data_IF_489987811662
#
_entry.id   IF_489987811662
#
_cell.length_a   1.000
_cell.length_b   1.000
_cell.length_c   1.000
_cell.angle_alpha   90.00
_cell.angle_beta   90.00
_cell.angle_gamma   90.00
#
_symmetry.space_group_name_H-M   'P 1'
#
loop_
_entity.id
_entity.type
_entity.pdbx_description
1 polymer ?
#
# COMPACT_ATOMS: atom_id res chain seq x y z
N UNK A 1 3.49 -9.74 1.91
CA UNK A 1 2.50 -10.88 1.60
C UNK A 1 2.21 -9.78 -0.03
N UNK A 2 1.22 -10.68 -0.73
CA UNK A 2 0.53 -9.69 -1.63
C UNK A 2 -0.87 -8.82 -1.05
N UNK A 3 -0.51 -7.34 -1.39
CA UNK A 3 -1.92 -6.69 -0.85
C UNK A 3 -2.99 -6.95 -2.24
N UNK A 4 -2.54 -6.39 -3.38
CA UNK A 4 -3.63 -6.79 -4.43
C UNK A 4 -3.42 -7.86 -5.78
N UNK A 5 -3.91 -9.07 -5.50
CA UNK A 5 -3.41 -10.29 -6.64
C UNK A 5 -3.66 -9.76 -8.03
N UNK A 6 -4.96 -8.74 -8.23
CA UNK A 6 -5.14 -8.43 -9.63
C UNK A 6 -4.02 -7.07 -10.35
N UNK A 7 -3.85 -6.37 -9.37
CA UNK A 7 -2.21 -5.48 -9.91
C UNK A 7 -1.15 -5.77 -9.34
N UNK A 8 -0.96 -7.39 -8.90
CA UNK A 8 0.66 -7.81 -8.25
C UNK A 8 1.44 -6.85 -7.25
N UNK A 9 0.49 -6.42 -6.96
CA UNK A 9 1.18 -5.16 -5.30
C UNK A 9 1.39 -6.29 -4.55
N UNK A 10 2.69 -6.45 -4.18
CA UNK A 10 2.97 -6.74 -3.22
C UNK A 10 3.48 -5.81 -1.43
N UNK A 11 3.10 -6.03 -0.57
CA UNK A 11 3.63 -5.65 0.76
C UNK A 11 4.22 -4.60 1.03
N UNK A 12 5.64 -5.20 0.19
CA UNK A 12 6.81 -4.48 0.18
C UNK A 12 6.84 -2.99 -0.72
N UNK A 13 6.18 -3.32 -1.93
CA UNK A 13 5.59 -2.11 -2.60
C UNK A 13 4.66 -1.50 -2.40
N UNK A 14 3.38 -1.90 -1.54
CA UNK A 14 2.71 -0.78 -0.74
C UNK A 14 3.33 0.00 -0.30
N UNK A 15 4.42 -0.67 0.86
CA UNK A 15 4.79 -0.04 1.91
C UNK A 15 5.93 1.32 1.57
N UNK A 16 6.50 0.97 0.43
CA UNK A 16 7.19 1.75 -0.47
C UNK A 16 6.36 2.94 -1.15
N UNK A 17 5.21 2.78 -1.65
CA UNK A 17 4.32 3.98 -2.01
C UNK A 17 3.91 4.80 -1.18
N UNK A 18 2.92 3.93 0.37
CA UNK A 18 2.43 4.79 1.45
C UNK A 18 3.53 6.05 1.74
N UNK A 19 5.38 5.19 2.25
CA UNK A 19 6.31 6.27 2.23
C UNK A 19 6.28 6.72 1.80
N UNK A 20 6.30 6.85 -0.01
CA UNK A 20 6.81 8.30 -0.87
C UNK A 20 5.56 8.97 -0.77
N UNK A 21 4.10 8.49 -0.66
CA UNK A 21 3.11 9.26 -0.85
C UNK A 21 2.21 10.11 0.65
N UNK A 22 2.85 9.61 1.66
CA UNK A 22 2.65 9.95 2.80
C UNK A 22 1.40 8.96 3.25
N UNK A 23 1.21 7.83 2.97
CA UNK A 23 0.26 7.11 3.05
C UNK A 23 -1.22 7.47 3.03
N UNK A 24 -1.61 8.83 1.85
CA UNK A 24 -2.90 9.60 1.08
C UNK A 24 -3.44 8.07 0.41
N UNK A 25 -4.52 7.96 0.87
CA UNK A 25 -5.80 7.09 0.61
C UNK A 25 -5.76 6.89 -0.80
N UNK A 26 -6.21 8.18 -1.48
CA UNK A 26 -6.34 8.38 -3.12
C UNK A 26 -5.42 8.50 -3.61
N UNK A 27 -4.22 9.11 -3.01
CA UNK A 27 -2.65 8.81 -4.07
C UNK A 27 -2.59 7.35 -3.98
N UNK A 28 -2.60 6.73 -3.06
CA UNK A 28 -2.13 5.09 -3.02
C UNK A 28 -3.28 4.23 -3.68
N UNK A 29 -4.28 4.37 -3.93
CA UNK A 29 -5.20 4.03 -5.34
C UNK A 29 -4.85 4.54 -6.34
N UNK A 30 -4.49 5.79 -6.38
CA UNK A 30 -3.98 5.71 -8.22
C UNK A 30 -2.70 5.10 -7.98
N UNK A 31 -1.46 5.33 -7.47
CA UNK A 31 -0.35 4.48 -7.84
C UNK A 31 -0.15 3.26 -7.71
N UNK A 32 -1.39 2.43 -7.53
CA UNK A 32 -1.38 0.84 -7.16
C UNK A 32 -2.41 0.62 -8.44
N UNK A 33 -3.22 1.73 -8.94
CA UNK A 33 -3.85 1.69 -10.01
C UNK A 33 -5.21 0.85 -9.85
N UNK A 34 -5.89 1.35 -8.94
CA UNK A 34 -7.50 0.55 -8.36
C UNK A 34 -8.06 1.02 -8.94
N UNK A 35 -8.55 0.48 -10.04
CA UNK A 35 -9.75 1.31 -10.74
C UNK A 35 -11.14 -0.02 -10.97
N UNK A 36 -11.88 0.33 -11.51
CA UNK A 36 -13.57 -0.73 -12.40
C UNK A 36 -12.60 -2.29 -12.72
N UNK A 37 -11.37 -2.44 -13.07
CA UNK A 37 -11.08 -3.78 -13.72
C UNK A 37 -10.24 -4.70 -13.00
N UNK A 38 -10.28 -4.16 -11.17
CA UNK A 38 -9.90 -4.73 -10.47
C UNK A 38 -10.93 -5.21 -9.46
N UNK A 39 -11.07 -6.21 -8.75
CA UNK A 39 -11.60 -6.90 -7.88
C UNK A 39 -12.56 -6.12 -6.89
N UNK A 40 -12.39 -5.33 -6.48
CA UNK A 40 -12.95 -4.12 -5.65
C UNK A 40 -12.00 -4.16 -3.95
N UNK A 41 -11.75 -5.83 -3.32
CA UNK A 41 -11.31 -6.13 -2.38
C UNK A 41 -10.29 -5.14 -1.94
N UNK A 42 -9.08 -4.95 -2.47
CA UNK A 42 -8.25 -4.32 -2.27
C UNK A 42 -8.29 -2.27 -2.05
N UNK A 43 -8.95 -1.84 -2.65
CA UNK A 43 -9.93 -0.80 -2.75
C UNK A 43 -10.79 -0.74 -1.56
N UNK A 44 -11.67 -1.56 -1.11
CA UNK A 44 -12.38 -1.61 0.24
C UNK A 44 -11.48 -1.41 1.26
N UNK A 45 -10.16 -2.41 1.45
CA UNK A 45 -9.69 -2.48 2.54
C UNK A 45 -8.51 -0.78 2.53
N UNK A 46 -8.26 -0.34 1.54
CA UNK A 46 -7.25 0.47 1.65
C UNK A 46 -7.27 1.78 3.09
N UNK A 47 -8.08 2.19 3.25
CA UNK A 47 -8.12 2.28 4.39
C UNK A 47 -7.74 2.44 5.51
N UNK A 48 -8.05 0.64 5.74
CA UNK A 48 -7.47 0.08 6.59
C UNK A 48 -5.90 -0.22 6.54
N UNK A 49 -5.56 -0.94 5.40
CA UNK A 49 -3.97 -1.04 5.31
C UNK A 49 -3.29 0.16 4.88
N UNK A 50 -3.48 1.36 4.81
CA UNK A 50 -3.25 2.84 5.09
C UNK A 50 -3.04 2.89 6.69
N UNK A 51 -4.19 2.88 7.63
CA UNK A 51 -3.79 3.36 8.91
C UNK A 51 -3.53 2.02 9.63
N UNK A 52 -3.13 0.81 9.35
CA UNK A 52 -1.78 -0.07 9.47
C UNK A 52 -0.48 0.15 9.16
N UNK A 53 -0.47 0.98 8.50
CA UNK A 53 1.28 1.26 8.36
C UNK A 53 1.43 2.50 9.35
N UNK A 54 0.81 3.59 9.81
CA UNK A 54 0.79 4.29 10.61
C UNK A 54 1.08 4.04 12.17
N UNK A 55 0.59 2.86 12.22
CA UNK A 55 1.05 2.14 13.42
C UNK A 55 1.81 1.10 13.58
N UNK A 56 2.62 1.29 12.51
CA UNK A 56 3.78 0.52 12.14
C UNK A 56 3.46 -1.02 11.92
N UNK A 57 2.44 -1.48 12.28
CA UNK A 57 1.84 -3.06 12.02
C UNK A 57 2.28 -3.17 10.12
N UNK A 58 2.77 -2.81 9.29
CA UNK A 58 3.41 -3.32 8.13
C UNK A 58 4.58 -3.05 8.45
N UNK A 59 5.55 -3.70 8.18
CA UNK A 59 7.30 -4.04 8.37
C UNK A 59 7.46 -3.76 6.95
N UNK A 60 7.90 -2.31 6.83
CA UNK A 60 8.73 -1.85 5.87
C UNK A 60 9.95 -2.42 5.90
N UNK A 61 10.80 -3.13 4.76
CA UNK A 61 11.92 -3.44 4.75
C UNK A 61 12.73 -2.27 4.74
N UNK A 62 12.46 -0.71 4.43
CA UNK A 62 13.51 0.33 4.86
C UNK A 62 13.86 1.14 5.76
N UNK A 63 14.39 -0.12 6.94
CA UNK A 63 15.12 0.47 8.19
C UNK A 63 16.71 0.23 7.86
N UNK A 64 17.20 -0.03 6.60
CA UNK A 64 18.42 -0.29 6.43
C UNK A 64 19.37 0.70 5.19
N UNK A 65 19.27 1.72 5.50
CA UNK A 65 20.38 2.53 4.87
C UNK A 65 19.70 4.51 5.68
N UNK A 66 20.09 4.41 6.68
CA UNK A 66 20.69 5.77 6.46
C UNK A 66 21.88 5.74 7.96
N UNK A 67 23.15 5.99 7.89
CA UNK A 67 24.34 5.98 8.77
C UNK A 67 24.46 7.13 8.16
#
# INVERSE_FOLDING_TARGET
MFICLCKGIKESEFSSLASRLGACPEAMKQAMGLDDSCCGRCESELETLVQRIHEGGIRSPVEVLVR
#
